data_IF_331154083585
#
_entry.id   IF_331154083585
#
_cell.length_a   1.000
_cell.length_b   1.000
_cell.length_c   1.000
_cell.angle_alpha   90.00
_cell.angle_beta   90.00
_cell.angle_gamma   90.00
#
_symmetry.space_group_name_H-M   'P 1'
#
loop_
_entity.id
_entity.type
_entity.pdbx_description
1 polymer ?
#
# COMPACT_ATOMS: atom_id res chain seq x y z
N UNK A 1 -1.81 -2.62 55.41
CA UNK A 1 -2.18 -2.84 54.51
C UNK A 1 -1.95 -3.37 53.41
N UNK A 2 -2.39 -5.17 52.96
CA UNK A 2 -1.93 -5.92 52.54
C UNK A 2 -2.81 -6.06 51.07
N UNK A 3 -2.17 -5.08 50.06
CA UNK A 3 -3.07 -5.26 48.93
C UNK A 3 -3.62 -7.15 48.76
N UNK A 4 -4.65 -6.68 48.63
CA UNK A 4 -5.12 -8.34 48.36
C UNK A 4 -5.28 -8.21 46.47
N UNK A 5 -4.56 -8.56 45.81
CA UNK A 5 -4.06 -9.13 44.61
C UNK A 5 -5.16 -10.26 44.05
N UNK A 6 -6.66 -9.46 43.68
CA UNK A 6 -7.44 -10.30 43.24
C UNK A 6 -7.17 -10.65 41.81
N UNK A 7 -6.83 -11.88 41.32
CA UNK A 7 -6.45 -12.39 40.34
C UNK A 7 -7.52 -12.93 39.43
N UNK A 8 -7.86 -12.30 38.22
CA UNK A 8 -9.72 -13.00 37.46
C UNK A 8 -8.57 -13.30 36.74
N UNK A 9 -9.57 -15.01 36.55
CA UNK A 9 -8.85 -16.13 35.52
C UNK A 9 -10.18 -16.11 34.55
N UNK A 10 -9.50 -16.56 33.31
CA UNK A 10 -10.67 -16.49 32.43
C UNK A 10 -10.64 -18.00 31.48
N UNK A 11 -12.14 -18.56 31.68
CA UNK A 11 -12.07 -19.58 31.06
C UNK A 11 -11.73 -19.62 29.27
N UNK A 12 -12.22 -18.40 28.30
CA UNK A 12 -12.36 -18.54 26.90
C UNK A 12 -12.01 -17.15 27.06
N UNK A 13 -12.03 -16.97 25.79
CA UNK A 13 -11.51 -15.12 24.96
C UNK A 13 -12.32 -15.16 23.38
N UNK A 14 -12.87 -14.41 23.31
CA UNK A 14 -13.32 -14.47 22.03
C UNK A 14 -13.33 -12.85 21.69
N UNK A 15 -13.25 -12.91 19.89
CA UNK A 15 -13.45 -10.97 19.28
C UNK A 15 -14.21 -10.77 18.45
N UNK A 16 -13.78 -9.71 18.21
CA UNK A 16 -15.22 -9.32 17.31
C UNK A 16 -15.45 -9.78 15.81
N UNK A 17 -14.38 -10.38 15.46
CA UNK A 17 -14.55 -11.30 14.19
C UNK A 17 -14.78 -10.60 12.52
N UNK A 18 -15.03 -10.88 11.53
CA UNK A 18 -14.85 -9.82 10.50
C UNK A 18 -16.11 -8.78 10.36
N UNK A 19 -15.46 -7.45 9.69
CA UNK A 19 -17.24 -6.51 9.98
C UNK A 19 -18.08 -7.25 8.94
N UNK A 20 -19.23 -6.05 8.30
CA UNK A 20 -20.16 -7.12 7.56
C UNK A 20 -19.42 -6.24 6.31
N UNK A 21 -19.31 -7.38 4.93
CA UNK A 21 -18.61 -7.21 4.07
C UNK A 21 -20.16 -6.36 2.91
N UNK A 22 -19.75 -5.65 1.81
CA UNK A 22 -20.38 -5.58 1.05
C UNK A 22 -20.30 -6.56 -0.07
N UNK A 23 -21.23 -6.64 -0.84
CA UNK A 23 -21.45 -8.04 -1.51
C UNK A 23 -19.92 -7.09 -3.24
N UNK A 24 -19.43 -7.74 -3.37
CA UNK A 24 -18.56 -7.60 -4.24
C UNK A 24 -19.23 -7.28 -5.68
N UNK A 25 -19.23 -6.45 -6.76
CA UNK A 25 -20.06 -6.79 -7.70
C UNK A 25 -19.54 -7.97 -9.07
N UNK A 26 -20.28 -8.75 -9.21
CA UNK A 26 -19.40 -9.27 -11.08
C UNK A 26 -19.32 -8.38 -11.58
N UNK A 27 -17.60 -8.60 -11.92
CA UNK A 27 -16.92 -7.36 -12.56
C UNK A 27 -17.45 -8.29 -14.32
N UNK A 28 -18.66 -8.16 -14.64
CA UNK A 28 -19.06 -8.81 -15.81
C UNK A 28 -18.98 -7.76 -17.36
N UNK A 29 -18.57 -8.33 -18.16
CA UNK A 29 -17.96 -7.39 -19.45
C UNK A 29 -18.90 -6.32 -19.42
N UNK A 30 -18.73 -5.45 -20.25
CA UNK A 30 -19.59 -4.25 -20.83
C UNK A 30 -20.36 -3.42 -19.65
N UNK A 31 -19.69 -2.49 -19.56
CA UNK A 31 -20.34 -0.91 -19.28
C UNK A 31 -19.68 0.29 -19.90
N UNK A 32 -18.55 -0.07 -20.96
CA UNK A 32 -18.06 0.93 -21.89
C UNK A 32 -18.05 0.76 -22.94
N UNK A 33 -18.52 -0.56 -23.82
CA UNK A 33 -18.51 -0.78 -24.76
C UNK A 33 -19.48 -0.16 -25.65
N UNK A 34 -19.68 0.64 -25.22
CA UNK A 34 -20.98 1.88 -26.38
C UNK A 34 -20.18 2.42 -27.49
N UNK A 35 -19.84 2.21 -28.91
CA UNK A 35 -19.95 2.50 -29.37
C UNK A 35 -18.73 1.84 -30.52
N UNK A 36 -18.45 0.98 -31.31
CA UNK A 36 -17.85 0.89 -32.15
C UNK A 36 -18.33 -0.98 -32.87
N UNK A 37 -18.90 -1.14 -33.54
CA UNK A 37 -19.56 -2.03 -34.79
C UNK A 37 -18.10 -2.73 -35.13
N UNK A 38 -18.15 -3.59 -34.23
CA UNK A 38 -17.56 -5.14 -34.10
C UNK A 38 -17.93 -6.50 -34.30
N UNK A 39 -17.78 -7.18 -35.40
CA UNK A 39 -18.27 -8.54 -35.71
C UNK A 39 -18.00 -9.38 -34.12
N UNK A 40 -19.07 -10.24 -33.73
CA UNK A 40 -18.67 -11.61 -32.90
C UNK A 40 -17.38 -12.77 -32.92
N UNK A 41 -16.30 -12.03 -33.06
CA UNK A 41 -15.43 -13.10 -33.58
C UNK A 41 -14.82 -13.58 -32.26
N UNK A 42 -15.35 -14.53 -31.91
CA UNK A 42 -14.12 -16.09 -31.01
C UNK A 42 -13.78 -15.99 -29.04
N UNK A 43 -14.07 -15.99 -28.75
CA UNK A 43 -13.71 -16.25 -26.99
C UNK A 43 -13.79 -15.17 -26.29
N UNK A 44 -14.69 -14.77 -25.46
CA UNK A 44 -14.98 -13.49 -24.78
C UNK A 44 -13.78 -13.19 -23.82
N UNK A 45 -12.81 -12.49 -24.32
CA UNK A 45 -11.63 -11.89 -23.48
C UNK A 45 -12.25 -11.95 -21.96
N UNK A 46 -12.18 -12.28 -20.81
CA UNK A 46 -12.14 -11.82 -19.40
C UNK A 46 -11.95 -10.58 -19.26
N UNK A 47 -12.43 -9.48 -18.90
CA UNK A 47 -11.81 -7.86 -18.73
C UNK A 47 -11.37 -8.43 -17.29
N UNK A 48 -10.17 -8.69 -17.68
CA UNK A 48 -9.50 -8.32 -15.83
C UNK A 48 -8.62 -6.94 -16.38
N UNK A 49 -9.17 -6.35 -14.95
CA UNK A 49 -8.31 -5.01 -14.75
C UNK A 49 -7.38 -5.30 -13.50
N UNK A 50 -6.28 -4.72 -13.60
CA UNK A 50 -4.84 -4.56 -12.44
C UNK A 50 -4.99 -3.63 -11.73
N UNK A 51 -5.00 -3.65 -10.25
CA UNK A 51 -4.36 -3.29 -9.43
C UNK A 51 -3.12 -3.37 -8.64
N UNK A 52 -2.22 -2.23 -9.23
CA UNK A 52 -0.86 -2.44 -8.80
C UNK A 52 -0.32 -2.26 -7.59
N UNK A 53 0.33 -2.61 -6.62
CA UNK A 53 0.93 -2.21 -5.39
C UNK A 53 2.20 -1.84 -5.56
N UNK A 54 2.92 -0.74 -4.87
CA UNK A 54 4.22 -0.65 -4.59
C UNK A 54 4.57 -0.10 -2.89
N UNK A 55 5.60 -0.33 -2.59
CA UNK A 55 6.11 0.66 -1.19
C UNK A 55 7.03 0.47 -0.86
N UNK A 56 7.79 0.99 -0.03
CA UNK A 56 9.60 1.74 0.39
C UNK A 56 10.39 2.21 -1.36
N UNK A 57 10.25 3.30 -1.82
CA UNK A 57 10.85 2.89 -2.53
C UNK A 57 12.47 3.62 -2.48
N UNK A 58 12.33 4.55 -1.22
CA UNK A 58 13.44 4.69 -0.79
C UNK A 58 14.28 5.66 -1.60
N UNK A 59 14.07 6.73 -2.40
CA UNK A 59 15.02 6.74 -3.44
C UNK A 59 16.03 8.10 -2.53
N UNK A 60 16.15 8.59 -1.58
CA UNK A 60 17.00 8.97 -0.80
C UNK A 60 18.35 8.59 -0.69
N UNK A 61 18.55 7.10 -0.41
CA UNK A 61 19.31 6.55 0.19
C UNK A 61 20.02 4.80 -0.49
N UNK A 62 18.66 4.74 -1.26
CA UNK A 62 19.31 3.65 -2.45
C UNK A 62 19.08 3.88 -3.76
N UNK A 63 20.75 3.97 -4.31
CA UNK A 63 20.68 4.67 -6.21
C UNK A 63 20.09 3.03 -6.82
N UNK A 64 20.58 1.89 -6.19
CA UNK A 64 20.17 0.67 -6.63
C UNK A 64 18.94 0.45 -7.17
N UNK A 65 18.34 1.06 -6.54
CA UNK A 65 16.18 0.88 -6.72
C UNK A 65 16.22 2.02 -8.05
N UNK A 66 17.04 2.52 -8.37
CA UNK A 66 16.58 3.87 -9.40
C UNK A 66 16.26 3.10 -10.79
N UNK A 67 17.00 2.22 -11.19
CA UNK A 67 17.23 1.35 -12.41
C UNK A 67 15.58 0.34 -12.51
N UNK A 68 15.38 -0.34 -11.72
CA UNK A 68 14.26 -1.23 -11.22
C UNK A 68 12.84 -0.23 -11.63
N UNK A 69 13.08 0.52 -11.08
CA UNK A 69 12.00 1.85 -10.63
C UNK A 69 11.33 2.04 -11.91
N UNK A 70 13.23 2.46 -12.71
CA UNK A 70 12.54 2.77 -14.27
C UNK A 70 12.31 2.24 -14.98
N UNK A 71 12.40 1.05 -14.63
CA UNK A 71 12.24 -0.61 -15.41
C UNK A 71 10.89 -0.90 -15.67
N UNK A 72 10.35 -0.35 -14.05
CA UNK A 72 8.62 -0.71 -13.76
C UNK A 72 7.85 0.37 -14.29
N UNK A 73 8.05 1.69 -14.59
CA UNK A 73 7.94 3.16 -15.41
C UNK A 73 7.66 2.60 -16.87
N UNK A 74 8.78 1.99 -17.35
CA UNK A 74 8.82 1.68 -19.02
C UNK A 74 7.51 0.57 -19.19
N UNK A 75 7.71 -0.76 -18.03
CA UNK A 75 6.94 -1.72 -18.68
C UNK A 75 5.34 -1.37 -18.06
N UNK A 76 4.80 0.04 -17.35
CA UNK A 76 3.79 0.43 -16.83
C UNK A 76 3.21 1.39 -17.75
N UNK A 77 4.19 1.81 -18.56
CA UNK A 77 3.68 2.78 -19.65
C UNK A 77 4.14 2.13 -21.07
N UNK A 78 4.45 0.61 -21.15
CA UNK A 78 4.19 0.05 -21.94
C UNK A 78 4.75 0.03 -23.57
N UNK A 79 6.41 0.65 -22.92
CA UNK A 79 7.75 0.87 -23.64
C UNK A 79 8.39 -0.49 -23.33
N UNK A 80 8.17 -1.39 -22.55
CA UNK A 80 9.15 -2.19 -21.93
C UNK A 80 7.73 -3.90 -22.32
N UNK A 81 8.67 -4.67 -23.04
CA UNK A 81 8.01 -5.58 -23.09
C UNK A 81 7.57 -6.55 -24.12
N UNK A 82 6.43 -7.83 -24.28
CA UNK A 82 6.28 -8.32 -25.89
C UNK A 82 4.55 -7.76 -25.76
N UNK A 83 4.46 -7.86 -26.88
CA UNK A 83 2.59 -7.70 -27.23
C UNK A 83 1.92 -7.91 -25.73
N UNK A 84 2.10 -9.54 -25.21
CA UNK A 84 1.01 -9.83 -24.48
C UNK A 84 1.48 -9.38 -22.94
N UNK A 85 2.64 -8.66 -22.78
CA UNK A 85 3.07 -7.93 -21.46
C UNK A 85 2.01 -6.67 -21.55
N UNK A 86 1.91 -5.99 -23.10
CA UNK A 86 1.69 -4.51 -23.15
C UNK A 86 0.16 -4.84 -23.18
N UNK A 87 -0.62 -5.99 -23.56
CA UNK A 87 -1.69 -6.25 -23.48
C UNK A 87 -2.34 -6.20 -21.68
N UNK A 88 -1.58 -7.14 -21.23
CA UNK A 88 -1.79 -6.89 -19.63
C UNK A 88 -1.55 -5.45 -19.09
N UNK A 89 -0.71 -4.88 -19.37
CA UNK A 89 -0.32 -3.53 -19.04
C UNK A 89 -1.26 -2.42 -19.19
N UNK A 90 -1.91 -2.85 -20.44
CA UNK A 90 -2.64 -1.96 -20.71
C UNK A 90 -4.33 -2.26 -19.97
N UNK A 91 -4.51 -3.08 -18.93
CA UNK A 91 -5.54 -3.39 -18.45
C UNK A 91 -5.02 -3.04 -17.25
N UNK A 92 -4.41 -2.62 -16.77
CA UNK A 92 -3.85 -1.67 -15.57
C UNK A 92 -4.81 -0.51 -15.11
N UNK A 93 -5.34 -0.35 -13.87
CA UNK A 93 -6.41 0.48 -13.82
C UNK A 93 -5.87 1.72 -13.00
N UNK A 94 -4.56 1.41 -11.89
CA UNK A 94 -4.45 2.08 -11.05
C UNK A 94 -3.07 1.87 -10.15
N UNK A 95 -2.26 2.32 -10.04
CA UNK A 95 -0.94 2.12 -8.98
C UNK A 95 -0.90 2.86 -7.91
N UNK A 96 -0.97 2.15 -6.58
CA UNK A 96 -0.54 2.90 -5.35
C UNK A 96 0.69 2.69 -4.66
N UNK A 97 1.27 3.63 -4.17
CA UNK A 97 2.54 3.73 -3.65
C UNK A 97 2.35 4.18 -2.22
N UNK A 98 2.63 2.64 -1.58
CA UNK A 98 2.21 2.39 -0.01
C UNK A 98 3.27 2.97 0.75
N UNK A 99 3.58 4.66 1.04
CA UNK A 99 4.00 5.11 1.54
C UNK A 99 6.25 4.70 1.68
N UNK A 100 6.63 5.77 2.46
CA UNK A 100 7.84 5.58 2.26
C UNK A 100 9.05 5.69 0.77
N UNK A 101 8.52 6.54 0.78
CA UNK A 101 8.77 7.17 -1.03
C UNK A 101 9.63 7.65 -1.61
N UNK A 102 10.40 8.40 -0.22
CA UNK A 102 11.60 9.61 -0.15
C UNK A 102 12.81 8.74 0.75
N UNK A 103 12.41 8.31 1.91
CA UNK A 103 13.49 7.55 2.54
C UNK A 103 12.56 6.42 3.60
N UNK A 104 14.05 5.51 3.80
CA UNK A 104 13.68 4.35 4.78
C UNK A 104 13.65 4.52 6.03
N UNK A 105 13.14 4.21 7.22
CA UNK A 105 13.57 4.51 9.11
C UNK A 105 14.61 2.87 8.81
N UNK A 106 15.16 1.94 7.99
CA UNK A 106 16.35 1.00 8.36
C UNK A 106 17.45 1.66 7.81
N UNK A 107 17.31 3.04 7.44
CA UNK A 107 18.84 3.05 7.22
C UNK A 107 19.55 4.13 8.24
N UNK A 108 19.25 4.17 8.94
CA UNK A 108 20.05 4.30 10.66
C UNK A 108 20.84 3.59 10.23
N UNK A 109 22.27 4.52 9.31
CA UNK A 109 23.58 3.88 9.86
C UNK A 109 23.91 4.62 11.31
N UNK A 110 24.52 3.93 11.70
CA UNK A 110 25.24 3.97 13.25
C UNK A 110 26.09 5.28 12.87
N UNK A 111 25.54 6.39 12.46
CA UNK A 111 26.08 7.97 12.99
C UNK A 111 25.88 8.10 14.76
N UNK A 112 25.90 7.69 15.35
CA UNK A 112 26.60 8.60 16.48
C UNK A 112 27.11 9.57 16.05
N UNK A 113 27.15 11.03 16.51
CA UNK A 113 27.79 11.97 16.71
C UNK A 113 27.53 12.71 15.32
N UNK A 114 26.90 13.71 15.15
CA UNK A 114 27.03 15.58 15.58
C UNK A 114 26.04 16.30 15.25
N UNK A 115 25.87 16.90 16.13
CA UNK A 115 24.36 18.42 16.24
C UNK A 115 24.40 19.61 14.74
N UNK A 116 25.27 19.13 13.88
CA UNK A 116 25.74 20.27 12.81
C UNK A 116 26.33 19.61 11.58
N UNK A 117 25.37 18.97 11.30
CA UNK A 117 25.47 18.31 9.14
C UNK A 117 24.37 18.32 8.60
N UNK A 118 23.20 19.38 9.01
CA UNK A 118 22.17 19.89 8.22
C UNK A 118 22.15 20.78 6.90
N UNK A 119 23.39 20.64 6.54
CA UNK A 119 23.36 21.95 5.28
C UNK A 119 23.70 20.96 4.24
N UNK A 120 24.00 19.43 4.68
CA UNK A 120 24.59 17.98 3.56
C UNK A 120 23.08 17.33 3.73
N UNK A 121 22.67 16.79 3.99
CA UNK A 121 21.46 16.27 4.18
C UNK A 121 19.93 16.95 3.51
N UNK A 122 19.98 18.25 3.58
CA UNK A 122 18.62 18.74 3.08
C UNK A 122 18.94 19.02 1.26
N UNK A 123 20.03 18.81 0.79
CA UNK A 123 20.65 18.86 -1.01
C UNK A 123 19.95 17.61 -1.24
N UNK A 124 20.48 16.52 -0.36
CA UNK A 124 20.02 15.55 -1.03
C UNK A 124 18.37 14.87 -0.93
N UNK A 125 17.69 15.14 -0.27
CA UNK A 125 16.35 15.13 0.38
C UNK A 125 15.50 16.13 -1.14
N UNK A 126 16.14 17.10 -1.00
CA UNK A 126 15.54 18.11 -2.67
C UNK A 126 16.07 17.46 -3.78
N UNK A 127 17.40 16.69 -4.04
CA UNK A 127 17.27 15.88 -5.24
C UNK A 127 16.50 14.73 -5.02
N UNK A 128 16.52 13.88 -4.01
CA UNK A 128 15.46 13.15 -4.15
C UNK A 128 14.13 13.28 -4.64
N UNK A 129 13.70 14.25 -4.04
CA UNK A 129 11.90 14.57 -4.32
C UNK A 129 12.02 15.15 -5.78
N UNK A 130 13.04 16.03 -6.19
CA UNK A 130 12.58 16.18 -7.52
C UNK A 130 13.02 15.05 -8.05
N UNK A 131 13.60 14.03 -8.29
CA UNK A 131 13.69 12.80 -8.94
C UNK A 131 12.50 11.77 -8.68
N UNK A 132 11.84 11.63 -7.69
CA UNK A 132 10.53 11.44 -7.30
C UNK A 132 9.75 12.03 -8.36
N UNK A 133 9.83 13.47 -8.13
CA UNK A 133 8.59 14.07 -9.21
C UNK A 133 8.58 14.00 -10.52
N UNK A 134 10.25 13.32 -11.40
CA UNK A 134 10.08 13.35 -12.87
C UNK A 134 9.45 11.65 -12.60
N UNK A 135 9.99 10.65 -11.75
CA UNK A 135 9.26 9.29 -12.10
C UNK A 135 7.70 9.29 -12.38
N UNK A 136 7.22 10.26 -10.92
CA UNK A 136 5.89 10.06 -10.75
C UNK A 136 5.13 10.47 -11.91
N UNK A 137 5.93 11.57 -12.44
CA UNK A 137 4.98 12.80 -13.60
C UNK A 137 5.18 11.59 -14.84
N UNK A 138 6.00 10.69 -15.28
CA UNK A 138 6.32 9.80 -16.25
C UNK A 138 5.15 8.89 -16.27
N UNK A 139 4.98 7.94 -14.62
CA UNK A 139 3.84 7.26 -14.23
C UNK A 139 2.48 7.88 -14.53
N UNK A 140 2.34 9.10 -13.87
CA UNK A 140 0.80 9.36 -13.90
C UNK A 140 0.43 9.86 -15.28
N UNK A 141 1.01 9.97 -16.18
CA UNK A 141 0.89 9.90 -17.98
C UNK A 141 0.16 9.40 -18.52
N UNK A 142 0.40 8.03 -18.12
CA UNK A 142 -0.27 6.60 -18.55
C UNK A 142 -1.66 6.14 -17.67
N UNK A 143 -1.29 6.32 -16.18
CA UNK A 143 -2.06 5.55 -15.21
C UNK A 143 -2.43 6.55 -13.95
N UNK A 144 -3.48 6.14 -13.37
CA UNK A 144 -3.99 6.70 -12.08
C UNK A 144 -3.17 6.31 -10.83
N UNK A 145 -2.54 7.45 -10.48
CA UNK A 145 -1.53 7.04 -9.19
C UNK A 145 -2.08 7.62 -8.04
N UNK A 146 -1.94 7.07 -6.63
CA UNK A 146 -2.16 6.76 -5.38
C UNK A 146 -0.86 7.01 -4.51
N UNK A 147 -0.43 8.40 -4.08
CA UNK A 147 0.65 7.91 -3.38
C UNK A 147 0.41 8.63 -2.14
N UNK A 148 0.39 7.33 -1.06
CA UNK A 148 0.46 7.25 0.36
C UNK A 148 1.30 7.49 0.99
N UNK A 149 1.58 8.58 2.28
CA UNK A 149 2.03 8.93 3.27
C UNK A 149 2.65 7.83 3.75
N UNK A 150 3.88 7.36 4.63
CA UNK A 150 4.73 6.53 4.98
C UNK A 150 5.37 7.10 6.15
N UNK A 151 5.72 6.22 7.33
CA UNK A 151 6.08 6.88 8.62
C UNK A 151 7.80 8.12 8.45
N UNK A 152 8.57 7.52 7.11
CA UNK A 152 9.73 8.07 6.76
C UNK A 152 9.46 9.35 6.23
N UNK A 153 8.87 9.82 5.41
CA UNK A 153 8.22 10.37 4.49
C UNK A 153 8.23 11.87 5.48
N UNK A 154 7.89 13.27 4.81
CA UNK A 154 7.92 14.62 4.93
C UNK A 154 6.63 14.98 5.33
N UNK A 155 5.80 14.04 6.10
CA UNK A 155 4.81 14.39 6.77
C UNK A 155 4.88 13.75 8.44
N UNK A 156 3.30 14.21 8.89
CA UNK A 156 2.97 14.13 10.19
C UNK A 156 3.60 12.55 10.40
N UNK A 157 4.03 12.17 11.76
CA UNK A 157 4.58 11.37 12.42
C UNK A 157 3.41 10.57 13.30
N UNK A 158 2.36 11.29 13.13
CA UNK A 158 0.84 11.03 14.21
C UNK A 158 -0.59 10.41 12.90
N UNK A 159 -0.68 9.42 13.32
CA UNK A 159 -1.92 8.92 12.46
C UNK A 159 -3.17 9.52 12.79
N UNK A 160 -3.75 9.69 12.01
CA UNK A 160 -3.82 8.99 10.60
C UNK A 160 -2.84 10.03 10.05
N UNK A 161 -1.73 9.68 9.21
CA UNK A 161 -0.97 10.28 8.46
C UNK A 161 -1.84 11.32 7.04
N UNK A 162 -1.07 12.83 7.03
CA UNK A 162 -1.81 13.29 6.03
C UNK A 162 -1.04 13.04 4.62
N UNK A 163 -1.97 13.61 3.59
CA UNK A 163 -1.26 13.43 2.22
C UNK A 163 0.50 14.20 2.42
N UNK A 164 0.97 13.95 1.08
CA UNK A 164 2.15 14.51 0.82
C UNK A 164 1.45 15.93 0.18
N UNK A 165 2.51 16.78 0.72
CA UNK A 165 2.39 18.12 0.16
C UNK A 165 2.01 18.58 -1.15
N UNK A 166 1.73 18.86 -2.35
CA UNK A 166 1.74 19.24 -3.73
C UNK A 166 3.03 19.98 -4.00
N UNK A 167 3.48 20.44 -3.12
CA UNK A 167 5.26 21.23 -3.06
C UNK A 167 6.53 20.25 -3.34
N UNK A 168 6.05 19.15 -2.81
CA UNK A 168 7.29 18.47 -3.34
C UNK A 168 6.98 17.77 -4.55
N UNK A 169 6.03 17.95 -5.06
CA UNK A 169 5.90 17.16 -6.63
C UNK A 169 5.25 18.27 -7.70
N UNK A 170 5.95 19.32 -7.82
CA UNK A 170 5.42 20.13 -8.33
C UNK A 170 5.26 20.15 -9.74
N UNK A 171 6.38 19.76 -10.14
CA UNK A 171 5.45 19.11 -11.79
C UNK A 171 4.61 18.09 -12.16
N UNK A 172 4.42 16.89 -11.55
CA UNK A 172 3.47 15.98 -11.23
C UNK A 172 1.72 16.83 -11.01
N UNK A 173 2.48 17.66 -9.92
CA UNK A 173 0.56 18.10 -9.83
C UNK A 173 0.49 19.10 -10.77
N UNK A 174 1.12 20.29 -11.25
CA UNK A 174 0.81 20.99 -12.36
C UNK A 174 0.11 20.21 -13.70
N UNK A 175 0.95 19.04 -13.84
CA UNK A 175 0.81 18.25 -15.26
C UNK A 175 -0.67 17.45 -15.38
N UNK A 176 -0.16 16.46 -14.29
CA UNK A 176 -1.17 15.62 -14.40
C UNK A 176 -2.27 15.63 -13.14
N UNK A 177 -3.41 15.21 -13.90
CA UNK A 177 -4.87 14.99 -13.06
C UNK A 177 -4.82 13.92 -12.52
N UNK A 178 -4.18 12.77 -12.97
CA UNK A 178 -4.14 11.46 -12.19
C UNK A 178 -3.41 11.21 -11.36
N UNK A 179 -2.59 12.35 -11.02
CA UNK A 179 -1.60 11.92 -9.77
C UNK A 179 -2.77 12.43 -8.16
N UNK A 180 -2.46 11.45 -7.47
CA UNK A 180 -3.57 11.80 -5.85
C UNK A 180 -2.90 11.57 -4.76
N UNK A 181 -2.23 12.72 -3.97
CA UNK A 181 -1.71 12.23 -2.60
C UNK A 181 -2.80 11.77 -1.47
N UNK A 182 -2.65 11.13 -1.26
CA UNK A 182 -3.48 10.45 -0.27
C UNK A 182 -3.24 10.14 1.13
N UNK A 183 -3.88 9.81 1.96
CA UNK A 183 -3.84 10.01 3.51
C UNK A 183 -3.12 8.20 3.87
N UNK A 184 -2.87 7.89 5.22
CA UNK A 184 -2.66 6.37 5.78
C UNK A 184 -2.88 6.35 6.74
N UNK A 185 -3.93 5.74 6.77
CA UNK A 185 -4.47 4.80 6.09
C UNK A 185 -5.34 5.16 5.11
N UNK A 186 -5.03 4.02 3.79
CA UNK A 186 -6.22 4.64 2.94
C UNK A 186 -6.98 3.50 2.50
N UNK A 187 -8.59 3.86 2.31
CA UNK A 187 -9.93 3.40 1.87
C UNK A 187 -10.20 4.14 0.54
N UNK A 188 -10.73 2.99 -0.40
CA UNK A 188 -11.11 3.82 -1.66
C UNK A 188 -12.09 2.30 -2.25
N UNK A 189 -12.53 2.78 -3.18
CA UNK A 189 -13.68 1.61 -4.00
C UNK A 189 -12.83 2.02 -5.77
N UNK A 190 -12.47 0.43 -5.95
CA UNK A 190 -12.17 0.62 -7.34
C UNK A 190 -13.30 -0.60 -8.05
N UNK A 191 -14.49 -0.35 -9.16
CA UNK A 191 -15.08 -0.99 -9.85
C UNK A 191 -16.13 -1.68 -9.18
N UNK A 192 -15.98 -0.89 -7.90
CA UNK A 192 -17.45 -1.56 -6.34
C UNK A 192 -16.45 -3.17 -5.91
N UNK A 193 -14.72 -3.04 -6.19
CA UNK A 193 -13.90 -3.81 -5.11
C UNK A 193 -13.14 -2.72 -3.97
N UNK A 194 -13.73 -2.86 -2.75
CA UNK A 194 -13.07 -2.30 -1.90
C UNK A 194 -12.39 -2.73 -1.27
N UNK A 195 -11.24 -1.38 -1.21
CA UNK A 195 -9.22 -1.91 -0.91
C UNK A 195 -8.93 -0.95 0.23
N UNK A 196 -8.78 -1.63 1.47
CA UNK A 196 -7.95 -0.81 2.44
C UNK A 196 -6.61 -0.96 2.82
N UNK A 197 -5.39 -0.52 2.68
CA UNK A 197 -4.80 -0.22 2.94
C UNK A 197 -3.45 0.61 3.90
N UNK A 198 -2.96 -0.02 4.54
CA UNK A 198 -1.73 1.17 5.24
C UNK A 198 0.10 1.35 5.05
N UNK A 199 0.54 2.09 5.09
CA UNK A 199 2.03 2.18 5.20
C UNK A 199 2.46 1.04 6.06
N UNK A 200 1.99 -0.09 6.46
CA UNK A 200 3.15 -0.94 7.58
C UNK A 200 3.34 -0.72 8.37
N UNK A 201 2.86 0.53 9.08
CA UNK A 201 3.81 1.26 10.96
C UNK A 201 2.73 0.11 11.80
N UNK A 202 1.49 -0.13 11.23
CA UNK A 202 0.56 -1.06 12.42
C UNK A 202 0.86 -2.55 12.44
N UNK A 203 1.63 -3.15 11.26
CA UNK A 203 2.13 -4.57 11.30
C UNK A 203 3.36 -4.29 11.98
N UNK A 204 4.22 -3.30 11.85
CA UNK A 204 5.43 -3.47 12.72
C UNK A 204 5.61 -3.31 13.97
N UNK A 205 4.63 -2.48 14.28
CA UNK A 205 4.35 -2.29 15.96
C UNK A 205 3.88 -3.26 16.55
N UNK A 206 2.82 -4.24 15.63
CA UNK A 206 2.20 -5.16 16.57
C UNK A 206 3.60 -6.23 16.49
N UNK A 207 3.94 -6.31 16.10
CA UNK A 207 5.46 -7.33 15.79
C UNK A 207 6.08 -7.21 16.78
N UNK A 208 6.21 -6.10 17.26
CA UNK A 208 7.25 -5.83 18.75
C UNK A 208 6.87 -6.31 19.53
N UNK A 209 5.72 -6.14 19.85
CA UNK A 209 4.83 -6.95 21.48
C UNK A 209 3.93 -7.68 21.16
N UNK A 210 3.69 -8.63 20.12
CA UNK A 210 3.09 -9.99 20.15
C UNK A 210 4.24 -10.99 19.21
N UNK A 211 3.97 -12.02 20.09
CA UNK A 211 4.58 -13.43 19.16
C UNK A 211 3.94 -13.45 18.38
N UNK A 212 3.48 -12.62 17.38
CA UNK A 212 3.57 -13.31 15.90
C UNK A 212 4.43 -12.53 14.81
N UNK A 213 5.08 -13.76 14.35
CA UNK A 213 6.36 -13.30 13.43
C UNK A 213 5.92 -12.94 12.10
N UNK A 214 5.05 -14.09 11.36
CA UNK A 214 4.51 -13.39 10.44
C UNK A 214 3.45 -12.10 9.96
N UNK A 215 4.21 -10.77 9.12
CA UNK A 215 3.18 -10.20 9.19
C UNK A 215 1.79 -10.10 8.48
N UNK A 216 1.63 -11.14 7.80
CA UNK A 216 0.30 -11.17 6.91
C UNK A 216 -0.62 -11.88 8.11
N UNK A 217 0.03 -12.54 9.48
CA UNK A 217 -0.87 -12.86 10.03
C UNK A 217 -1.52 -12.24 11.14
N UNK A 218 -0.60 -11.21 11.42
CA UNK A 218 -0.46 -9.84 11.92
C UNK A 218 -1.60 -8.80 11.21
N UNK A 219 -1.76 -9.16 10.20
CA UNK A 219 -2.59 -8.36 9.34
C UNK A 219 -3.93 -9.04 8.97
N UNK A 220 -3.99 -10.75 9.22
CA UNK A 220 -5.65 -11.30 9.59
C UNK A 220 -5.67 -11.18 11.22
N UNK A 221 -5.22 -10.78 11.74
CA UNK A 221 -5.12 -10.25 13.22
C UNK A 221 -6.03 -8.71 13.47
N UNK A 222 -5.60 -8.46 12.82
CA UNK A 222 -6.01 -6.60 12.52
C UNK A 222 -7.62 -6.64 11.86
N UNK A 223 -7.69 -7.36 11.23
CA UNK A 223 -9.11 -7.71 10.54
C UNK A 223 -9.98 -8.43 11.25
N UNK A 224 -9.76 -9.38 12.22
CA UNK A 224 -10.59 -10.37 12.93
C UNK A 224 -10.96 -9.46 14.60
N UNK A 225 -9.95 -8.42 14.66
CA UNK A 225 -10.01 -7.46 16.30
C UNK A 225 -10.83 -6.31 15.39
N UNK A 226 -10.93 -6.20 13.90
CA UNK A 226 -11.26 -4.76 13.31
C UNK A 226 -10.93 -3.48 14.32
N UNK A 227 -9.91 -3.70 14.17
CA UNK A 227 -9.05 -2.48 14.72
C UNK A 227 -7.72 -2.72 13.43
N UNK A 228 -7.69 -1.20 12.74
CA UNK A 228 -6.03 -1.41 12.23
C UNK A 228 -5.04 -0.96 12.86
N UNK A 229 -5.23 -0.55 13.99
CA UNK A 229 -3.84 0.00 15.00
C UNK A 229 -4.16 -0.48 16.54
N UNK A 230 -4.50 -1.73 16.74
CA UNK A 230 -5.01 -1.87 18.24
C UNK A 230 -3.95 -1.39 19.46
N UNK A 231 -2.75 -0.83 19.18
CA UNK A 231 -1.33 -0.79 19.84
C UNK A 231 -1.80 0.91 20.09
N UNK A 232 -2.66 1.61 19.29
CA UNK A 232 -2.38 3.14 19.49
C UNK A 232 -3.57 3.32 20.75
N UNK A 233 -3.31 4.45 21.16
CA UNK A 233 -2.03 5.43 21.12
C UNK A 233 -1.02 5.47 22.14
N UNK A 234 -0.95 4.11 22.57
CA UNK A 234 0.47 3.46 23.67
C UNK A 234 1.49 3.75 22.97
N UNK A 235 1.43 2.85 21.75
CA UNK A 235 2.55 2.58 21.22
C UNK A 235 2.78 3.50 20.39
N UNK A 236 1.68 3.59 18.80
CA UNK A 236 1.82 4.21 17.74
C UNK A 236 1.45 5.28 18.47
N UNK A 237 2.08 6.31 18.28
CA UNK A 237 1.62 7.75 18.23
C UNK A 237 -0.28 8.28 17.37
N UNK A 238 -0.38 8.54 18.02
CA UNK A 238 -1.97 9.08 17.17
C UNK A 238 -2.61 10.74 17.55
N UNK A 239 -3.13 11.13 16.55
CA UNK A 239 -3.86 12.47 16.66
C UNK A 239 -4.94 11.74 17.93
N UNK A 240 -5.69 12.77 18.97
CA UNK A 240 -6.26 12.40 20.21
C UNK A 240 -7.77 12.48 19.20
N UNK A 241 -8.59 11.31 18.77
CA UNK A 241 -9.88 12.12 18.80
C UNK A 241 -10.80 11.36 19.65
N UNK A 242 -11.67 12.37 20.39
CA UNK A 242 -12.41 12.84 21.59
C UNK A 242 -14.08 11.97 21.07
N UNK A 243 -14.47 11.88 20.01
CA UNK A 243 -15.65 11.37 19.63
C UNK A 243 -15.86 10.24 19.31
N UNK A 244 -14.66 9.68 18.11
CA UNK A 244 -14.49 8.26 17.71
C UNK A 244 -13.56 7.47 17.49
N UNK A 245 -12.99 7.40 17.32
CA UNK A 245 -12.00 6.13 16.76
C UNK A 245 -11.95 5.69 15.60
N UNK A 246 -10.74 6.24 14.40
CA UNK A 246 -11.34 6.42 13.46
C UNK A 246 -9.89 5.39 12.77
N UNK A 247 -9.69 3.98 13.75
CA UNK A 247 -9.11 2.99 13.03
C UNK A 247 -9.70 1.80 13.35
N UNK A 248 -11.51 1.61 13.96
CA UNK A 248 -12.18 0.32 13.90
C UNK A 248 -12.44 0.10 12.71
N UNK A 249 -12.44 -1.08 11.83
CA UNK A 249 -13.10 -1.09 10.81
C UNK A 249 -14.55 -1.27 10.76
N UNK A 250 -15.33 -0.17 10.24
CA UNK A 250 -16.76 -0.45 10.55
C UNK A 250 -17.40 -1.53 9.17
N UNK A 251 -16.46 -1.45 7.64
CA UNK A 251 -17.19 -1.79 7.10
C UNK A 251 -15.48 -3.11 6.17
N UNK A 252 -16.01 -4.31 6.00
CA UNK A 252 -15.24 -5.24 5.89
C UNK A 252 -14.91 -4.90 4.40
N UNK A 253 -13.33 -4.65 4.00
CA UNK A 253 -12.82 -4.74 2.90
C UNK A 253 -12.69 -6.09 2.00
N UNK A 254 -12.31 -5.90 0.79
CA UNK A 254 -12.27 -6.77 -0.35
C UNK A 254 -10.85 -7.45 -0.44
N UNK A 255 -10.10 -6.79 -0.41
CA UNK A 255 -8.42 -6.23 -0.40
C UNK A 255 -8.04 -5.62 0.71
N UNK A 256 -7.17 -6.29 1.18
CA UNK A 256 -6.79 -5.38 2.82
C UNK A 256 -5.27 -5.45 2.56
N UNK A 257 -4.39 -5.07 2.18
CA UNK A 257 -2.97 -4.53 2.25
C UNK A 257 -1.94 -3.68 3.40
N UNK A 258 -0.38 -4.24 3.58
CA UNK A 258 -0.27 -3.53 4.81
C UNK A 258 1.18 -3.31 2.99
N UNK A 259 1.92 -1.98 3.34
CA UNK A 259 3.17 -1.87 2.24
C UNK A 259 3.88 -1.57 3.75
N UNK A 260 5.23 -1.52 2.49
CA UNK A 260 6.73 -1.88 3.89
C UNK A 260 7.63 -2.97 4.33
N UNK A 261 6.31 -4.00 3.87
CA UNK A 261 6.65 -5.36 4.81
C UNK A 261 8.23 -6.06 4.31
N UNK A 262 9.01 -6.59 5.16
CA UNK A 262 10.18 -7.36 4.52
C UNK A 262 10.05 -8.78 3.55
N UNK A 263 9.15 -9.09 3.28
CA UNK A 263 8.62 -10.31 2.21
C UNK A 263 7.09 -9.55 1.88
N UNK A 264 7.43 -10.49 0.51
CA UNK A 264 5.56 -10.28 -0.46
C UNK A 264 5.08 -11.87 -0.16
N UNK A 265 3.59 -11.30 0.72
CA UNK A 265 2.60 -12.65 1.01
C UNK A 265 1.21 -12.83 0.65
N UNK A 266 0.70 -13.16 -0.41
CA UNK A 266 -0.94 -12.96 -0.19
C UNK A 266 -1.44 -14.01 0.09
N UNK A 267 -2.81 -14.30 0.81
CA UNK A 267 -4.15 -14.60 1.30
C UNK A 267 -5.43 -14.56 1.30
N UNK A 268 -6.15 -15.52 0.85
CA UNK A 268 -7.34 -15.18 1.20
C UNK A 268 -7.74 -15.97 2.27
N UNK A 269 -8.74 -14.81 3.25
CA UNK A 269 -9.15 -15.12 4.46
C UNK A 269 -10.56 -15.51 4.32
N UNK A 270 -11.39 -16.12 4.94
CA UNK A 270 -12.85 -16.20 5.04
C UNK A 270 -13.21 -16.23 6.45
N UNK A 271 -14.60 -15.07 6.44
CA UNK A 271 -15.21 -14.93 7.84
C UNK A 271 -16.15 -15.90 8.08
N UNK A 272 -16.90 -16.21 8.63
CA UNK A 272 -18.08 -16.67 9.78
C UNK A 272 -19.34 -16.13 8.63
N UNK A 273 -19.37 -15.15 8.44
CA UNK A 273 -20.53 -15.12 7.78
C UNK A 273 -20.58 -14.69 6.23
N UNK A 274 -19.75 -15.23 5.69
CA UNK A 274 -18.95 -15.57 4.27
C UNK A 274 -17.83 -14.49 3.87
N UNK A 275 -17.87 -13.33 4.43
CA UNK A 275 -16.52 -12.73 4.31
C UNK A 275 -15.41 -13.07 3.23
N UNK A 276 -15.02 -12.76 2.16
CA UNK A 276 -14.04 -13.31 1.66
C UNK A 276 -13.19 -11.94 1.24
N UNK A 277 -11.74 -12.04 1.83
CA UNK A 277 -10.89 -11.07 1.91
C UNK A 277 -9.59 -11.37 1.49
N UNK A 278 -8.80 -11.01 0.59
CA UNK A 278 -7.43 -10.74 0.19
C UNK A 278 -6.40 -9.87 0.65
N UNK A 279 -6.08 -10.85 1.90
CA UNK A 279 -4.72 -9.84 2.57
C UNK A 279 -3.25 -10.14 2.07
N UNK A 280 -3.07 -8.61 1.65
CA UNK A 280 -1.67 -8.78 1.21
C UNK A 280 -0.86 -8.14 1.72
N UNK A 281 0.63 -8.46 1.80
CA UNK A 281 1.99 -7.64 2.45
C UNK A 281 2.56 -7.42 1.11
N UNK A 282 3.15 -5.98 1.04
CA UNK A 282 3.59 -5.84 -0.39
C UNK A 282 5.27 -5.01 0.63
N UNK A 283 5.76 -6.08 -0.04
CA UNK A 283 7.35 -5.56 0.35
C UNK A 283 8.21 -4.01 -0.40
N UNK A 284 9.56 -4.37 0.59
CA UNK A 284 9.72 -2.69 0.17
C UNK A 284 10.67 -2.88 -1.55
N UNK A 285 10.23 -1.72 -2.34
CA UNK A 285 10.58 -1.98 -3.31
C UNK A 285 11.95 -2.20 -3.63
N UNK A 286 12.84 -0.95 -2.49
CA UNK A 286 14.46 -0.61 -2.60
C UNK A 286 14.68 -2.36 -2.28
N UNK A 287 14.20 -2.87 -1.74
CA UNK A 287 15.40 -4.54 -1.50
C UNK A 287 14.99 -5.60 -2.33
N UNK A 288 13.19 -5.86 -2.85
CA UNK A 288 12.55 -6.58 -3.10
C UNK A 288 12.59 -6.33 -4.96
N UNK A 289 13.37 -5.75 -5.41
CA UNK A 289 12.76 -4.89 -6.35
C UNK A 289 11.45 -5.57 -7.21
N UNK A 290 10.15 -5.56 -6.51
CA UNK A 290 9.27 -6.40 -6.34
C UNK A 290 7.94 -5.14 -6.46
N UNK A 291 6.69 -5.38 -7.55
CA UNK A 291 5.73 -4.34 -7.30
C UNK A 291 4.41 -5.76 -6.86
N UNK A 292 3.62 -5.56 -6.49
CA UNK A 292 2.22 -6.14 -6.76
C UNK A 292 0.94 -6.39 -7.25
N UNK A 293 0.88 -7.48 -8.24
CA UNK A 293 -0.19 -7.42 -9.50
C UNK A 293 -1.45 -7.94 -8.80
N UNK A 294 -2.88 -7.23 -8.82
CA UNK A 294 -4.07 -7.94 -8.23
C UNK A 294 -5.04 -8.13 -9.45
N UNK A 295 -5.34 -9.20 -9.96
CA UNK A 295 -6.26 -8.94 -10.60
C UNK A 295 -7.98 -8.78 -9.82
N UNK A 296 -8.53 -7.42 -10.19
CA UNK A 296 -9.71 -7.21 -9.62
C UNK A 296 -10.92 -8.06 -9.77
N UNK A 297 -10.81 -9.12 -10.69
CA UNK A 297 -12.13 -10.04 -11.13
C UNK A 297 -11.68 -11.35 -10.58
N UNK A 298 -10.24 -11.81 -10.34
CA UNK A 298 -10.24 -13.17 -9.44
C UNK A 298 -9.61 -12.67 -8.24
N UNK A 299 -9.50 -11.98 -7.41
CA UNK A 299 -8.67 -11.74 -6.63
C UNK A 299 -7.10 -12.43 -6.82
N UNK A 300 -6.41 -12.78 -7.98
CA UNK A 300 -5.73 -13.44 -7.89
C UNK A 300 -4.50 -12.75 -7.78
N UNK A 301 -3.62 -12.62 -7.11
CA UNK A 301 -2.35 -11.71 -6.35
C UNK A 301 -1.08 -12.20 -7.09
N UNK A 302 0.00 -11.47 -7.65
CA UNK A 302 1.10 -12.16 -8.70
C UNK A 302 2.39 -10.87 -8.18
N UNK A 303 3.48 -11.13 -7.66
CA UNK A 303 4.57 -10.03 -7.50
C UNK A 303 5.06 -10.41 -8.94
N UNK A 304 5.59 -9.01 -9.44
CA UNK A 304 6.37 -9.26 -10.53
C UNK A 304 7.97 -8.04 -10.03
N UNK A 305 8.56 -8.98 -10.83
CA UNK A 305 10.54 -8.50 -9.60
C UNK A 305 10.55 -7.87 -10.85
N UNK A 306 11.46 -7.26 -10.72
CA UNK A 306 12.08 -6.00 -12.15
C UNK A 306 13.72 -5.74 -11.38
N UNK A 307 14.39 -7.02 -11.44
CA UNK A 307 16.04 -7.22 -11.28
C UNK A 307 16.84 -7.02 -12.19
N UNK A 308 18.19 -6.82 -12.30
CA UNK A 308 18.96 -6.39 -13.14
C UNK A 308 20.54 -6.73 -13.15
N UNK A 309 20.71 -8.09 -13.70
CA UNK A 309 22.22 -8.57 -13.66
C UNK A 309 23.03 -7.68 -14.19
N UNK A 310 24.15 -6.87 -12.89
CA UNK A 310 24.51 -6.09 -13.39
C UNK A 310 26.61 -6.61 -13.19
#
# INVERSE_FOLDING_TARGET
MGALKSTTCADDLCYAGFPKQMRRPVLSQDKYACRLDSTPTDRGDVFNRYLVLISGLGLAEDAASLLPFQLFVDYVSGFLGCDGDQQKTSKVVRVVVAGNVLKLKDCTSESSKTKFSTRKESTCDASAARLLDNLLTQLASFVKVDVMSGDADPCSSLLPQQPLHPCLLPRTAQTCSTLQCVTNPYMFDLDGVRVLGTSGQNLSDIGLYARIDEPLEVLARTLEWRHLMPTAPDTLATYPFPDADPFIMEQCPHIYFAGNQPNYAAKIVQGDQGQEVLLVTVPKFCKAFSTVWINLQSLECQPVVFDVDL
#
